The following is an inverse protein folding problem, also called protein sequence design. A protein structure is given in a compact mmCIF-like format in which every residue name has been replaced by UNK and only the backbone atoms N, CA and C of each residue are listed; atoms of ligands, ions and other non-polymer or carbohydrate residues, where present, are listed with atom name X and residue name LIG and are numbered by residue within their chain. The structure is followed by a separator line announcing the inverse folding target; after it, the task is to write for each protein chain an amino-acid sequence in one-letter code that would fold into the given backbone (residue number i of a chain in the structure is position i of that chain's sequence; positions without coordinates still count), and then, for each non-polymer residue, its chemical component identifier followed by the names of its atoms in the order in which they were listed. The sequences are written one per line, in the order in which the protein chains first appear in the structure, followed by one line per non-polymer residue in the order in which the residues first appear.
data_IF_282094418384
#
_entry.id   IF_282094418384
#
_cell.length_a   1.000
_cell.length_b   1.000
_cell.length_c   1.000
_cell.angle_alpha   90.00
_cell.angle_beta   90.00
_cell.angle_gamma   90.00
#
_symmetry.space_group_name_H-M   'P 1'
#
loop_
_entity.id
_entity.type
_entity.pdbx_description
1 polymer ?
#
# COMPACT_ATOMS: atom_id res chain seq x y z
N UNK A 1 -1.56 -9.07 -11.93
CA UNK A 1 -2.86 -8.89 -12.59
C UNK A 1 -4.19 -8.14 -12.01
N UNK A 2 -4.70 -7.28 -12.24
CA UNK A 2 -5.69 -6.14 -11.38
C UNK A 2 -6.74 -7.01 -11.34
N UNK A 3 -7.42 -8.25 -11.80
CA UNK A 3 -8.88 -8.70 -12.07
C UNK A 3 -9.17 -8.72 -10.35
N UNK A 4 -8.43 -9.13 -9.24
CA UNK A 4 -9.57 -9.03 -8.50
C UNK A 4 -10.18 -7.41 -7.95
N UNK A 5 -9.21 -6.17 -8.37
CA UNK A 5 -9.46 -5.19 -7.87
C UNK A 5 -10.87 -4.41 -8.61
N UNK A 6 -10.38 -5.05 -9.76
CA UNK A 6 -11.48 -4.95 -11.25
C UNK A 6 -13.00 -5.25 -10.97
N UNK A 7 -12.84 -6.50 -10.21
CA UNK A 7 -14.13 -6.98 -9.85
C UNK A 7 -14.63 -6.19 -8.60
N UNK A 8 -14.07 -6.37 -7.20
CA UNK A 8 -14.63 -5.37 -6.37
C UNK A 8 -14.89 -3.79 -6.53
N UNK A 9 -14.59 -3.35 -7.67
CA UNK A 9 -15.16 -1.93 -7.99
C UNK A 9 -16.60 -2.34 -8.93
N UNK A 10 -16.62 -3.36 -9.90
CA UNK A 10 -17.60 -3.54 -10.34
C UNK A 10 -18.77 -4.14 -9.29
N UNK A 11 -18.86 -4.78 -8.45
CA UNK A 11 -19.74 -5.14 -7.26
C UNK A 11 -19.78 -4.21 -6.38
N UNK A 12 -18.97 -3.10 -6.30
CA UNK A 12 -19.24 -1.92 -4.95
C UNK A 12 -20.12 -1.34 -6.28
N UNK A 13 -20.17 -1.08 -7.08
CA UNK A 13 -20.83 0.17 -7.95
C UNK A 13 -22.46 -0.64 -8.45
N UNK A 14 -22.35 -1.87 -8.27
CA UNK A 14 -23.34 -2.90 -8.68
C UNK A 14 -24.22 -2.51 -7.53
N UNK A 15 -23.69 -2.87 -5.57
CA UNK A 15 -24.39 -2.75 -4.89
C UNK A 15 -24.72 -1.12 -4.43
N UNK A 16 -24.39 -0.27 -5.37
CA UNK A 16 -24.97 0.93 -4.67
C UNK A 16 -23.93 1.72 -3.11
N UNK A 17 -22.94 0.69 -3.18
CA UNK A 17 -21.93 0.64 -2.17
C UNK A 17 -21.79 2.58 -1.56
N UNK A 18 -22.17 2.91 -0.40
CA UNK A 18 -21.70 4.29 0.38
C UNK A 18 -20.18 4.55 -0.51
N UNK A 19 -20.13 5.59 -0.42
CA UNK A 19 -18.26 6.47 -1.33
C UNK A 19 -17.62 6.22 0.24
N UNK A 20 -18.28 6.88 1.36
CA UNK A 20 -17.52 7.02 2.12
C UNK A 20 -17.07 4.98 2.92
N UNK A 21 -17.79 4.87 2.95
CA UNK A 21 -17.68 3.18 3.29
C UNK A 21 -16.82 2.58 2.17
N UNK A 22 -17.36 2.92 0.96
CA UNK A 22 -16.33 2.48 -0.27
C UNK A 22 -14.70 2.77 -0.01
N UNK A 23 -14.45 4.06 0.35
CA UNK A 23 -13.08 4.62 0.59
C UNK A 23 -12.73 4.16 1.34
N UNK A 24 -12.65 3.94 2.33
CA UNK A 24 -12.54 3.47 3.82
C UNK A 24 -12.48 2.03 3.71
N UNK A 25 -12.69 1.08 2.75
CA UNK A 25 -12.45 -0.12 2.67
C UNK A 25 -11.71 0.01 1.78
N UNK A 26 -11.15 0.65 0.89
CA UNK A 26 -9.89 0.96 -0.17
C UNK A 26 -8.36 1.16 0.46
N UNK A 27 -8.90 2.11 1.87
CA UNK A 27 -7.66 2.62 2.37
C UNK A 27 -6.93 1.84 3.51
N UNK A 28 -7.66 0.94 4.02
CA UNK A 28 -7.78 0.30 5.26
C UNK A 28 -7.56 -1.09 4.85
N UNK A 29 -8.14 -1.96 3.91
CA UNK A 29 -7.59 -2.85 3.81
C UNK A 29 -6.28 -3.70 3.56
N UNK A 30 -5.95 -4.91 4.16
CA UNK A 30 -4.97 -5.69 4.27
C UNK A 30 -4.60 -7.22 3.55
N UNK A 31 -3.44 -7.71 3.98
CA UNK A 31 -3.55 -9.07 3.20
C UNK A 31 -3.82 -9.05 1.71
N UNK A 32 -3.47 -10.93 1.30
CA UNK A 32 -3.75 -10.75 0.19
C UNK A 32 -4.75 -10.33 -0.96
N UNK A 33 -4.53 -10.11 -2.02
CA UNK A 33 -5.57 -9.67 -2.77
C UNK A 33 -6.36 -10.63 -3.53
N UNK A 34 -5.73 -11.80 -3.73
CA UNK A 34 -6.30 -12.91 -4.23
C UNK A 34 -7.46 -13.48 -3.44
N UNK A 35 -7.23 -13.43 -2.21
CA UNK A 35 -8.23 -14.00 -0.99
C UNK A 35 -9.74 -13.69 -2.00
N UNK A 36 -10.81 -14.27 -1.19
CA UNK A 36 -12.09 -14.03 -1.81
C UNK A 36 -12.95 -12.58 -0.83
N UNK A 37 -12.79 -11.41 -1.79
CA UNK A 37 -13.59 -10.40 -1.01
C UNK A 37 -12.72 -9.51 -1.05
N UNK A 38 -11.31 -9.82 -0.38
CA UNK A 38 -10.28 -9.01 -0.21
C UNK A 38 -9.88 -8.09 -1.83
N UNK A 39 -10.52 -7.43 -2.90
CA UNK A 39 -10.06 -6.95 -4.26
C UNK A 39 -9.86 -5.53 -3.48
N UNK A 40 -10.19 -5.06 -2.70
CA UNK A 40 -10.11 -3.49 -2.18
C UNK A 40 -8.78 -3.57 -2.11
N UNK A 41 -7.81 -4.18 -1.38
CA UNK A 41 -6.05 -3.60 -1.54
C UNK A 41 -5.70 -3.86 -2.66
N UNK A 42 -6.07 -3.79 -4.18
CA UNK A 42 -5.62 -3.56 -5.20
C UNK A 42 -5.42 -2.37 -5.60
N UNK A 43 -5.86 -1.48 -4.42
CA UNK A 43 -5.80 -0.10 -4.85
C UNK A 43 -4.39 0.66 -4.17
N UNK A 44 -3.89 0.12 -3.55
CA UNK A 44 -2.15 0.63 -3.01
C UNK A 44 -2.01 -0.46 -4.27
N UNK A 45 -1.99 -1.59 -4.72
CA UNK A 45 -0.91 -2.50 -5.39
C UNK A 45 -0.78 -1.91 -6.82
N UNK A 46 -2.06 -0.88 -6.95
CA UNK A 46 -2.00 0.14 -8.49
C UNK A 46 -0.54 0.59 -8.70
N UNK A 47 -0.17 1.05 -7.30
CA UNK A 47 0.64 2.32 -8.04
C UNK A 47 1.91 1.79 -7.52
N UNK A 48 2.47 -0.33 -7.23
CA UNK A 48 3.65 -0.70 -7.36
C UNK A 48 4.78 -0.61 -6.32
N UNK A 49 3.92 -0.27 -5.15
CA UNK A 49 4.25 0.47 -3.36
C UNK A 49 4.78 1.72 -3.83
N UNK A 50 4.84 2.26 -4.86
CA UNK A 50 5.21 3.89 -4.74
C UNK A 50 4.21 4.66 -3.56
N UNK A 51 4.50 4.87 -1.82
CA UNK A 51 3.68 5.41 -1.27
C UNK A 51 3.25 6.48 -1.42
N UNK A 52 4.37 7.15 -2.15
CA UNK A 52 4.16 8.82 -1.67
C UNK A 52 3.27 9.07 -3.24
N UNK A 53 3.49 8.59 -4.75
CA UNK A 53 2.56 8.56 -5.54
C UNK A 53 0.99 7.82 -5.16
N UNK A 54 0.91 6.86 -4.48
CA UNK A 54 -0.32 6.65 -4.14
C UNK A 54 -0.98 7.93 -3.29
N UNK A 55 -0.05 8.38 -1.94
CA UNK A 55 -0.49 9.25 -1.18
C UNK A 55 -1.49 10.06 -1.98
N UNK A 56 -0.38 10.84 -3.14
CA UNK A 56 -0.85 12.07 -3.78
C UNK A 56 -1.77 11.49 -5.02
N UNK A 57 -1.93 10.62 -5.35
CA UNK A 57 -3.18 10.05 -6.08
C UNK A 57 -4.65 10.09 -5.24
N UNK A 58 -4.23 9.45 -4.45
CA UNK A 58 -5.77 9.34 -3.02
C UNK A 58 -6.00 10.94 -2.54
N UNK A 59 -5.18 11.80 -2.72
CA UNK A 59 -5.61 13.09 -2.42
C UNK A 59 -6.36 13.60 -3.30
N UNK A 60 -5.69 13.32 -4.57
CA UNK A 60 -6.42 13.93 -5.86
C UNK A 60 -7.74 13.29 -6.35
N UNK A 61 -7.83 11.88 -6.59
CA UNK A 61 -9.33 11.06 -6.78
C UNK A 61 -9.89 11.60 -5.49
N UNK A 62 -9.82 11.37 -4.29
CA UNK A 62 -10.96 11.22 -2.85
C UNK A 62 -11.16 12.55 -2.47
N UNK A 63 -9.84 13.71 -2.30
CA UNK A 63 -10.64 15.07 -2.32
C UNK A 63 -10.33 16.10 -3.11
N UNK A 64 -9.98 15.71 -4.36
CA UNK A 64 -10.24 16.54 -5.37
C UNK A 64 -8.95 17.47 -5.50
N UNK A 65 -8.30 17.49 -4.88
CA UNK A 65 -6.75 18.56 -4.84
C UNK A 65 -5.50 17.48 -5.16
N UNK A 66 -4.61 18.57 -5.58
CA UNK A 66 -3.55 17.59 -6.46
C UNK A 66 -2.67 18.54 -5.69
N UNK A 67 -1.83 17.67 -5.10
CA UNK A 67 -0.39 17.89 -3.52
C UNK A 67 0.69 17.06 -4.86
N UNK A 68 0.76 16.62 -6.04
CA UNK A 68 1.92 16.10 -6.87
C UNK A 68 3.04 16.73 -6.87
N UNK A 69 3.00 18.28 -6.39
CA UNK A 69 4.19 19.41 -6.78
C UNK A 69 4.69 19.55 -5.64
N UNK A 70 3.81 19.09 -4.66
CA UNK A 70 4.20 19.09 -2.73
C UNK A 70 5.37 18.43 -2.24
N UNK A 71 5.75 17.15 -2.98
CA UNK A 71 6.46 16.36 -3.28
C UNK A 71 7.99 17.06 -3.16
N UNK A 72 8.42 17.65 -3.97
CA UNK A 72 9.83 18.17 -4.34
C UNK A 72 9.62 19.95 -3.44
N UNK A 73 8.96 20.42 -3.58
CA UNK A 73 8.91 21.68 -3.42
C UNK A 73 7.60 22.02 -2.73
N UNK A 74 7.55 23.18 -2.20
CA UNK A 74 6.17 24.01 -2.05
C UNK A 74 5.15 24.56 -3.20
N UNK A 75 3.84 24.00 -3.18
CA UNK A 75 3.03 23.89 -4.54
C UNK A 75 3.50 25.49 -4.59
N UNK A 76 3.44 25.28 -6.54
CA UNK A 76 3.44 26.55 -6.93
C UNK A 76 2.42 27.66 -6.94
N UNK A 77 1.37 26.61 -7.39
CA UNK A 77 -0.05 27.86 -7.59
C UNK A 77 -1.20 27.48 -6.48
N UNK A 78 -1.19 27.00 -4.76
CA UNK A 78 -1.59 26.71 -4.13
C UNK A 78 -0.78 27.01 -2.38
N UNK A 79 -1.63 26.80 -1.71
CA UNK A 79 -1.10 26.65 -0.56
C UNK A 79 -0.41 25.28 -0.08
N UNK A 80 -0.45 24.27 -0.29
CA UNK A 80 0.24 22.95 -0.33
C UNK A 80 1.18 23.27 0.13
N UNK A 81 2.32 22.96 1.23
CA UNK A 81 3.68 23.02 1.26
C UNK A 81 4.29 21.69 1.33
N UNK A 82 5.35 21.65 0.74
CA UNK A 82 6.49 19.95 0.69
C UNK A 82 6.18 19.04 2.36
N UNK A 83 6.13 19.90 3.36
CA UNK A 83 5.69 19.21 5.04
C UNK A 83 4.51 18.63 4.95
N UNK A 84 3.87 19.75 4.58
CA UNK A 84 2.05 18.91 4.25
C UNK A 84 2.15 17.98 3.33
N UNK A 85 2.52 17.92 2.39
CA UNK A 85 2.33 16.52 1.69
C UNK A 85 3.34 15.32 2.23
N UNK A 86 4.61 15.23 2.99
CA UNK A 86 5.08 14.53 3.72
C UNK A 86 4.20 14.14 5.00
N UNK A 87 3.70 15.20 5.66
CA UNK A 87 2.67 14.75 7.03
C UNK A 87 1.87 14.24 6.57
N UNK A 88 0.94 14.29 5.36
CA UNK A 88 0.25 13.65 4.76
C UNK A 88 0.85 11.83 4.42
N UNK A 89 1.56 11.79 3.09
CA UNK A 89 2.43 10.48 2.98
C UNK A 89 2.87 9.65 3.98
N UNK A 90 2.74 10.33 5.87
CA UNK A 90 2.93 9.41 6.86
C UNK A 90 1.52 8.23 6.99
N UNK A 91 0.91 8.26 6.40
CA UNK A 91 -0.34 7.57 6.85
C UNK A 91 -0.39 6.59 6.00
N UNK A 92 0.33 6.57 4.79
CA UNK A 92 0.72 5.27 3.42
C UNK A 92 1.72 4.65 3.61
N UNK A 93 3.16 5.23 4.55
CA UNK A 93 4.72 5.16 4.90
C UNK A 93 4.97 3.82 4.94
N UNK A 94 3.76 3.38 6.03
CA UNK A 94 4.02 2.13 7.00
C UNK A 94 3.28 0.78 5.60
N UNK A 95 2.71 1.14 5.14
CA UNK A 95 2.12 0.20 3.56
C UNK A 95 3.44 -0.12 2.90
N UNK A 96 3.77 -1.81 2.81
CA UNK A 96 4.55 -2.31 2.00
C UNK A 96 3.52 -3.11 1.61
N UNK A 97 3.72 -2.66 -0.09
CA UNK A 97 3.66 -3.77 -1.43
C UNK A 97 4.37 -5.06 -1.34
N UNK A 98 3.97 -5.79 -0.83
CA UNK A 98 4.49 -6.68 -0.51
C UNK A 98 3.88 -8.51 -1.22
N UNK A 99 4.98 -8.85 -2.29
CA UNK A 99 5.19 -9.68 -2.62
C UNK A 99 5.37 -10.98 -1.30
N UNK A 100 3.87 -10.85 -0.68
CA UNK A 100 4.09 -12.09 0.78
C UNK A 100 4.69 -13.24 0.38
N UNK A 101 5.35 -13.35 1.20
CA UNK A 101 5.97 -14.97 1.30
C UNK A 101 4.65 -15.71 1.74
N UNK A 102 4.70 -16.40 0.84
CA UNK A 102 3.30 -17.76 1.33
C UNK A 102 4.39 -19.05 1.35
N UNK A 103 4.57 -19.09 2.94
CA UNK A 103 5.26 -20.11 3.31
C UNK A 103 4.23 -21.60 2.93
N UNK A 104 3.25 -21.27 2.43
CA UNK A 104 2.30 -22.70 2.49
C UNK A 104 3.05 -22.76 0.95
N UNK A 105 3.07 -22.61 0.53
CA UNK A 105 3.46 -22.74 -0.83
C UNK A 105 5.00 -22.85 -1.13
N UNK A 106 6.02 -22.43 -0.29
CA UNK A 106 7.29 -22.67 -0.16
C UNK A 106 7.41 -23.86 0.68
N UNK A 107 6.28 -24.47 1.54
CA UNK A 107 7.12 -25.69 1.87
C UNK A 107 6.26 -26.99 0.76
N UNK A 108 5.30 -26.38 0.40
CA UNK A 108 4.57 -27.83 -0.83
C UNK A 108 5.80 -27.71 -1.95
N UNK A 109 6.60 -26.78 -2.43
CA UNK A 109 7.81 -26.40 -3.58
C UNK A 109 8.85 -27.20 -2.97
N UNK A 110 9.26 -27.12 -0.65
CA UNK A 110 10.43 -27.77 -1.47
C UNK A 110 10.22 -29.15 -0.83
N UNK A 111 8.97 -29.38 -0.71
CA UNK A 111 8.10 -31.45 -0.41
C UNK A 111 8.68 -31.77 -1.90
N UNK A 112 7.82 -30.83 -3.11
CA UNK A 112 8.05 -31.40 -4.35
C UNK A 112 9.56 -31.66 -4.99
N UNK A 113 10.37 -30.81 -4.50
CA UNK A 113 11.64 -30.89 -4.71
C UNK A 113 13.03 -31.81 -4.32
N UNK A 114 12.47 -32.31 -3.37
CA UNK A 114 12.56 -33.60 -2.16
C UNK A 114 12.10 -34.53 -3.15
N UNK A 115 11.18 -35.03 -3.53
CA UNK A 115 10.49 -36.07 -4.09
C UNK A 115 11.10 -36.27 -5.79
N UNK A 116 11.43 -35.29 -6.67
CA UNK A 116 11.68 -35.11 -7.87
C UNK A 116 13.31 -34.90 -8.45
N UNK A 117 13.95 -35.61 -6.98
CA UNK A 117 15.39 -35.20 -7.03
C UNK A 117 16.54 -36.05 -8.94
N UNK A 118 15.35 -36.91 -9.37
CA UNK A 118 16.50 -37.63 -9.93
C UNK A 118 15.88 -37.36 -12.14
N UNK A 119 14.47 -36.45 -12.08
CA UNK A 119 14.23 -35.93 -13.15
C UNK A 119 14.39 -34.51 -13.75
N UNK A 120 15.40 -33.86 -14.14
CA UNK A 120 15.67 -32.68 -14.73
C UNK A 120 14.88 -31.64 -15.02
N UNK A 121 14.47 -32.71 -16.20
CA UNK A 121 12.78 -31.98 -17.08
C UNK A 121 11.59 -31.64 -16.49
N UNK A 122 11.22 -32.60 -14.86
CA UNK A 122 10.02 -32.53 -14.66
C UNK A 122 10.22 -31.57 -13.47
N UNK A 123 11.54 -31.31 -12.81
CA UNK A 123 11.80 -30.32 -11.85
C UNK A 123 11.84 -28.90 -12.66
N UNK A 124 12.37 -28.53 -13.93
CA UNK A 124 12.29 -27.22 -14.58
C UNK A 124 11.02 -27.16 -14.83
N UNK A 125 9.43 -28.15 -15.13
CA UNK A 125 8.23 -27.52 -15.74
C UNK A 125 7.63 -27.60 -14.05
N UNK A 126 7.99 -28.29 -13.43
CA UNK A 126 7.24 -27.95 -11.81
C UNK A 126 8.02 -26.50 -10.79
N UNK A 127 9.12 -26.05 -11.24
CA UNK A 127 9.45 -24.96 -11.00
C UNK A 127 8.69 -23.68 -11.56
N UNK A 128 8.22 -23.68 -13.18
CA UNK A 128 8.08 -23.01 -13.78
C UNK A 128 6.16 -22.69 -13.40
N UNK A 129 5.25 -23.88 -12.87
CA UNK A 129 4.44 -23.72 -12.66
C UNK A 129 4.35 -23.33 -10.97
N UNK A 130 5.16 -23.51 -9.98
CA UNK A 130 5.57 -22.88 -9.03
C UNK A 130 5.58 -21.19 -8.74
N UNK A 131 6.49 -20.91 -9.66
CA UNK A 131 6.68 -19.41 -10.10
C UNK A 131 5.34 -18.39 -10.89
N UNK A 132 4.60 -19.42 -11.59
CA UNK A 132 3.35 -18.61 -12.04
C UNK A 132 2.46 -18.78 -10.95
N UNK A 133 2.33 -19.77 -10.11
CA UNK A 133 1.14 -19.66 -8.90
C UNK A 133 1.41 -18.61 -7.75
N UNK A 134 3.07 -18.66 -7.70
CA UNK A 134 3.41 -17.53 -6.83
C UNK A 134 2.99 -16.29 -7.48
N UNK A 135 3.66 -16.01 -8.43
CA UNK A 135 2.88 -14.66 -9.09
C UNK A 135 1.51 -14.31 -8.88
N UNK A 136 0.72 -15.74 -9.11
CA UNK A 136 -0.81 -15.15 -8.76
C UNK A 136 -0.98 -14.81 -7.26
N UNK A 137 -0.40 -15.96 -6.32
CA UNK A 137 -0.67 -15.99 -5.12
C UNK A 137 0.15 -14.72 -4.17
N UNK A 138 1.30 -14.03 -4.86
CA UNK A 138 1.78 -13.29 -3.75
C UNK A 138 1.50 -11.61 -3.78
N UNK A 139 0.50 -11.22 -4.77
CA UNK A 139 0.17 -9.57 -4.51
C UNK A 139 -0.65 -9.80 -2.98
N UNK A 140 -0.43 -8.49 -2.66
CA UNK A 140 -0.90 -8.61 -0.96
C UNK A 140 -0.65 -7.06 -0.67
N UNK A 141 -1.15 -6.66 0.74
CA UNK A 141 -0.29 -5.93 1.43
C UNK A 141 -0.58 -6.24 2.94
N UNK A 142 0.72 -6.04 3.41
CA UNK A 142 0.90 -5.67 5.28
C UNK A 142 1.25 -4.11 5.40
N UNK A 143 0.38 -3.99 6.04
CA UNK A 143 0.73 -2.73 7.01
C UNK A 143 1.77 -3.03 8.32
N UNK A 144 2.88 -2.33 7.91
CA UNK A 144 4.36 -2.74 8.63
C UNK A 144 4.03 -1.39 9.63
N UNK A 145 3.01 -0.97 9.71
CA UNK A 145 3.24 0.08 11.21
C UNK A 145 4.56 1.11 11.31
N UNK A 146 4.89 1.46 10.34
CA UNK A 146 5.70 2.59 10.71
C UNK A 146 5.05 3.94 10.13
N UNK A 147 3.97 4.25 10.75
CA UNK A 147 3.46 5.59 10.16
C UNK A 147 4.80 6.73 10.61
N UNK A 148 6.02 6.54 10.39
CA UNK A 148 6.60 7.77 10.29
C UNK A 148 7.67 7.90 9.20
N UNK A 149 7.50 9.58 8.60
CA UNK A 149 8.25 9.62 7.22
C UNK A 149 8.98 10.95 8.00
N UNK A 150 10.08 10.38 6.58
CA UNK A 150 11.18 11.54 7.04
C UNK A 150 11.00 12.35 6.04
N UNK A 151 11.07 13.98 5.87
CA UNK A 151 11.57 14.98 5.16
C UNK A 151 13.20 14.38 4.13
N UNK A 152 13.00 14.40 3.16
CA UNK A 152 14.10 14.82 2.38
C UNK A 152 15.40 15.51 2.66
N UNK A 153 16.60 14.86 2.38
CA UNK A 153 17.64 15.84 3.09
C UNK A 153 17.74 17.14 2.02
N UNK A 154 17.09 17.12 1.31
CA UNK A 154 17.41 18.81 0.20
C UNK A 154 16.19 19.69 0.30
N UNK A 155 15.54 19.27 1.75
CA UNK A 155 14.06 19.98 2.20
C UNK A 155 14.97 21.60 2.31
N UNK A 156 14.41 22.95 1.96
CA UNK A 156 15.05 23.67 1.67
C UNK A 156 14.20 24.73 2.27
N UNK A 157 13.12 24.66 3.27
CA UNK A 157 12.08 25.85 4.29
C UNK A 157 12.83 25.40 5.04
N UNK A 158 12.54 26.99 5.94
CA UNK A 158 12.88 26.80 7.56
C UNK A 158 12.01 26.11 8.83
N UNK A 159 10.53 25.89 8.28
CA UNK A 159 9.61 25.31 9.12
C UNK A 159 9.87 23.82 9.32
N UNK A 160 11.15 22.89 9.17
CA UNK A 160 11.44 21.65 9.55
C UNK A 160 13.02 21.87 9.17
N UNK A 161 13.57 20.40 9.33
CA UNK A 161 14.98 20.62 9.45
C UNK A 161 14.80 19.08 8.07
N UNK A 162 15.94 19.26 7.24
CA UNK A 162 16.12 17.99 6.15
C UNK A 162 16.29 16.46 7.00
N UNK A 163 15.74 15.93 6.91
CA UNK A 163 15.60 14.51 7.53
C UNK A 163 14.90 14.02 8.78
N UNK A 164 13.98 15.06 9.17
CA UNK A 164 13.57 15.66 9.93
C UNK A 164 12.33 14.30 10.26
N UNK A 165 12.01 13.77 10.88
CA UNK A 165 10.79 12.85 10.84
C UNK A 165 9.32 13.58 11.25
N UNK A 166 8.49 13.30 10.41
CA UNK A 166 6.92 13.71 10.57
C UNK A 166 6.16 12.41 11.23
N UNK A 167 4.91 13.18 11.93
CA UNK A 167 4.01 12.08 12.56
C UNK A 167 3.24 12.34 10.88
N UNK A 168 2.24 11.57 10.61
CA UNK A 168 0.71 11.68 10.19
C UNK A 168 -0.38 13.06 10.50
N UNK A 169 -0.01 13.71 9.82
CA UNK A 169 -1.36 14.78 9.85
C UNK A 169 -1.69 15.18 8.79
N UNK A 170 -2.80 15.35 8.96
CA UNK A 170 -4.23 15.89 7.40
C UNK A 170 -3.92 17.00 6.99
N UNK A 171 -3.98 16.84 5.27
CA UNK A 171 -4.10 18.31 5.45
C UNK A 171 -5.00 19.37 5.53
N UNK A 172 -6.26 19.06 6.37
CA UNK A 172 -6.63 20.44 6.62
C UNK A 172 -6.45 20.32 8.39
N UNK A 173 -5.36 20.10 8.65
CA UNK A 173 -4.53 19.97 10.03
C UNK A 173 -5.13 19.21 11.32
N UNK A 174 -5.71 18.63 10.81
CA UNK A 174 -6.62 17.63 11.95
C UNK A 174 -5.00 16.52 12.32
N UNK A 175 -4.76 16.28 13.52
CA UNK A 175 -3.77 15.47 13.91
C UNK A 175 -4.68 14.31 14.33
N UNK A 176 -4.60 12.92 13.81
CA UNK A 176 -4.66 11.75 14.37
C UNK A 176 -4.21 11.08 15.19
N UNK A 177 -4.38 11.31 16.35
CA UNK A 177 -4.55 10.59 17.96
C UNK A 177 -4.57 8.92 17.40
N UNK A 178 -3.27 8.78 17.38
CA UNK A 178 -3.30 6.86 17.21
C UNK A 178 -3.36 6.06 18.38
N UNK A 179 -4.75 5.02 18.46
CA UNK A 179 -4.90 4.49 19.83
C UNK A 179 -3.30 3.83 19.54
N UNK A 180 -2.62 3.75 21.22
CA UNK A 180 -1.02 3.12 21.18
C UNK A 180 -1.29 1.73 21.15
N UNK A 181 -2.75 0.51 21.41
CA UNK A 181 -2.82 -0.32 20.95
C UNK A 181 -3.19 -0.75 19.16
N UNK A 182 -3.04 0.74 18.79
CA UNK A 182 -3.02 0.32 17.43
C UNK A 182 -1.25 0.42 16.29
N UNK A 183 -0.61 1.10 17.25
CA UNK A 183 1.04 1.29 17.31
C UNK A 183 1.80 0.30 16.98
N UNK A 184 1.19 -0.59 18.54
CA UNK A 184 1.93 -2.32 18.55
C UNK A 184 1.27 -3.02 17.40
N UNK A 185 0.46 -3.12 16.90
CA UNK A 185 -0.27 -4.21 16.00
C UNK A 185 0.34 -3.62 14.48
N UNK A 186 0.52 -2.82 14.28
CA UNK A 186 0.66 -2.20 13.06
C UNK A 186 -0.47 -1.89 12.30
N UNK A 187 -1.41 -1.76 12.48
CA UNK A 187 -2.86 -1.22 12.18
C UNK A 187 -3.18 0.56 11.70
N UNK A 188 -3.43 0.29 11.03
CA UNK A 188 -4.72 1.61 10.43
C UNK A 188 -5.06 1.70 10.77
N UNK A 189 -5.45 3.45 11.68
CA UNK A 189 -6.41 3.95 12.50
C UNK A 189 -7.68 3.42 11.43
N UNK A 190 -8.34 3.02 11.54
CA UNK A 190 -9.62 2.62 11.21
C UNK A 190 -10.71 3.63 10.69
#
# INVERSE_FOLDING_TARGET
DGYPFVRYLKDSIAANKPYDVWIKEMLSSTGPMWERGNGAVGYFYRDQGMGLDNMANTVRVFLGTSLECAQCHDHPFDRWTQKQFYEMAAFTHGIGSVNRRNDQLNDLNKLVRAEMKENEEERNQINRAFDYVKDILSPGLDDLGKGEIKLPNDYQYDNAKPGEKLEAKTIFGLVVELDENLKEKGSRAS
#
